data_IF_220630085251
#
_entry.id   IF_220630085251
#
_cell.length_a   1.000
_cell.length_b   1.000
_cell.length_c   1.000
_cell.angle_alpha   90.00
_cell.angle_beta   90.00
_cell.angle_gamma   90.00
#
_symmetry.space_group_name_H-M   'P 1'
#
loop_
_entity.id
_entity.type
_entity.pdbx_description
1 polymer ?
#
# COMPACT_ATOMS: atom_id res chain seq x y z
N UNK A 1 13.52 -20.22 9.83
CA UNK A 1 12.70 -21.08 8.75
C UNK A 1 12.55 -20.26 7.64
N UNK A 2 12.98 -20.98 6.39
CA UNK A 2 13.18 -20.30 5.04
C UNK A 2 11.71 -19.50 4.75
N UNK A 3 11.81 -18.27 3.99
CA UNK A 3 10.79 -17.41 3.61
C UNK A 3 10.46 -18.00 2.11
N UNK A 4 9.82 -18.94 2.05
CA UNK A 4 9.21 -19.46 0.90
C UNK A 4 7.31 -18.19 0.76
N UNK A 5 7.10 -17.48 0.07
CA UNK A 5 5.71 -17.14 -0.71
C UNK A 5 6.47 -16.66 -1.93
N UNK A 6 6.82 -17.37 -2.98
CA UNK A 6 6.41 -17.24 -4.38
C UNK A 6 5.26 -18.02 -4.22
N UNK A 7 3.94 -17.35 -4.96
CA UNK A 7 2.92 -18.08 -5.26
C UNK A 7 1.83 -18.02 -4.16
N UNK A 8 1.46 -16.75 -3.90
CA UNK A 8 0.06 -16.65 -3.55
C UNK A 8 -1.05 -16.78 -4.59
N UNK A 9 -1.34 -17.65 -4.16
CA UNK A 9 -2.86 -18.22 -4.82
C UNK A 9 -3.51 -16.62 -5.60
N UNK A 10 -3.94 -17.01 -7.11
CA UNK A 10 -5.23 -16.42 -7.62
C UNK A 10 -6.13 -16.27 -6.66
N UNK A 11 -6.40 -15.47 -5.42
CA UNK A 11 -7.99 -14.72 -5.14
C UNK A 11 -8.59 -13.97 -5.93
N UNK A 12 -9.22 -14.21 -6.80
CA UNK A 12 -10.51 -13.31 -7.25
C UNK A 12 -11.32 -12.50 -6.46
N UNK A 13 -10.65 -12.04 -5.48
CA UNK A 13 -11.30 -10.95 -5.02
C UNK A 13 -10.71 -9.14 -5.46
N UNK A 14 -11.59 -8.78 -5.71
CA UNK A 14 -11.53 -7.53 -6.23
C UNK A 14 -11.16 -6.59 -5.37
N UNK A 15 -10.01 -6.82 -4.43
CA UNK A 15 -9.49 -5.83 -3.12
C UNK A 15 -8.29 -5.19 -4.03
N UNK A 16 -7.93 -4.15 -3.77
CA UNK A 16 -6.56 -3.13 -4.47
C UNK A 16 -5.68 -3.35 -3.04
N UNK A 17 -4.61 -3.57 -2.99
CA UNK A 17 -3.57 -3.48 -2.42
C UNK A 17 -2.53 -2.64 -3.15
N UNK A 18 -2.51 -1.26 -2.44
CA UNK A 18 -0.73 -0.37 -2.30
C UNK A 18 0.24 -0.70 -0.86
N UNK A 19 1.25 -0.89 -1.69
CA UNK A 19 2.27 -1.01 -0.51
C UNK A 19 2.98 0.88 -0.98
N UNK A 20 3.13 1.74 0.32
CA UNK A 20 3.74 3.25 -0.11
C UNK A 20 4.98 2.97 0.86
N UNK A 21 5.96 4.29 0.68
CA UNK A 21 6.91 4.10 1.11
C UNK A 21 6.29 5.27 2.30
N UNK A 22 7.11 5.20 3.69
CA UNK A 22 6.94 6.11 4.88
C UNK A 22 7.64 7.27 4.71
N UNK A 23 8.36 7.47 3.59
CA UNK A 23 8.99 9.18 3.48
C UNK A 23 7.84 10.23 3.84
N UNK A 24 8.15 11.37 4.39
CA UNK A 24 7.24 12.43 4.49
C UNK A 24 6.34 13.04 3.33
N UNK A 25 7.33 12.93 2.57
CA UNK A 25 6.88 13.26 1.43
C UNK A 25 6.19 12.93 0.58
N UNK A 26 5.93 11.30 0.71
CA UNK A 26 5.56 10.42 -0.09
C UNK A 26 3.86 10.12 0.84
N UNK A 27 3.94 10.58 2.42
CA UNK A 27 3.14 10.39 3.12
C UNK A 27 1.87 11.65 2.74
N UNK A 28 2.56 12.90 2.79
CA UNK A 28 1.99 14.21 2.23
C UNK A 28 1.00 13.75 1.08
N UNK A 29 1.94 13.62 0.20
CA UNK A 29 1.42 13.15 -1.40
C UNK A 29 0.27 11.97 -1.40
N UNK A 30 0.15 10.86 -0.72
CA UNK A 30 -0.60 9.98 -0.73
C UNK A 30 -1.95 10.35 0.41
N UNK A 31 -1.68 11.32 1.37
CA UNK A 31 -3.11 11.89 2.16
C UNK A 31 -3.94 12.59 1.17
N UNK A 32 -2.87 13.41 0.83
CA UNK A 32 -3.67 14.73 -0.47
C UNK A 32 -4.44 13.60 -1.93
N UNK A 33 -3.82 12.77 -2.22
CA UNK A 33 -4.69 12.11 -3.37
C UNK A 33 -5.85 11.53 -2.68
N UNK A 34 -5.73 11.12 -1.20
CA UNK A 34 -6.57 10.39 -0.68
C UNK A 34 -8.09 11.28 -0.18
N UNK A 35 -7.56 12.84 -0.39
CA UNK A 35 -8.22 13.58 0.14
C UNK A 35 -8.90 13.97 -0.85
N UNK A 36 -8.44 14.01 -2.31
CA UNK A 36 -9.02 14.78 -3.15
C UNK A 36 -9.80 13.42 -4.09
N UNK A 37 -9.63 12.22 -4.11
CA UNK A 37 -10.49 11.10 -4.44
C UNK A 37 -11.65 11.42 -3.62
N UNK A 38 -12.05 11.53 -2.60
CA UNK A 38 -13.21 12.13 -1.18
C UNK A 38 -12.68 10.66 -0.36
N UNK A 39 -12.12 9.83 0.00
CA UNK A 39 -11.70 9.00 0.95
C UNK A 39 -12.12 9.84 2.57
N UNK A 40 -12.46 8.78 3.07
CA UNK A 40 -12.80 9.00 4.28
C UNK A 40 -11.40 8.94 5.32
N UNK A 41 -10.80 10.28 5.78
CA UNK A 41 -10.10 10.40 6.39
C UNK A 41 -9.94 11.55 7.69
N UNK A 42 -11.57 11.03 8.36
CA UNK A 42 -11.62 12.06 9.52
C UNK A 42 -10.72 11.39 10.71
N UNK A 43 -9.84 12.28 11.05
CA UNK A 43 -8.83 12.54 12.41
C UNK A 43 -7.73 11.62 11.95
N UNK A 44 -7.68 11.48 10.40
CA UNK A 44 -6.13 11.03 9.81
C UNK A 44 -5.28 12.59 9.54
N UNK A 45 -4.11 12.37 9.68
CA UNK A 45 -3.09 13.42 8.87
C UNK A 45 -1.90 12.95 8.45
N UNK A 46 -1.00 13.27 7.44
CA UNK A 46 -0.17 12.29 6.87
C UNK A 46 1.07 11.97 7.50
N UNK A 47 0.76 11.93 9.09
CA UNK A 47 1.73 11.66 9.65
C UNK A 47 1.37 9.70 9.72
N UNK A 48 0.27 9.41 10.13
CA UNK A 48 -0.29 8.03 9.59
C UNK A 48 -0.17 7.35 8.85
N UNK A 49 0.28 8.13 7.52
CA UNK A 49 0.47 7.19 6.30
C UNK A 49 2.72 7.26 6.45
N UNK A 50 3.13 7.97 7.11
CA UNK A 50 4.78 7.81 7.80
C UNK A 50 4.71 6.53 8.72
N UNK A 51 3.91 6.37 9.39
CA UNK A 51 4.23 5.52 10.74
C UNK A 51 4.02 3.90 10.01
N UNK A 52 5.05 3.18 9.91
CA UNK A 52 5.51 1.69 9.65
C UNK A 52 4.93 0.75 10.37
N UNK A 53 4.14 -0.12 10.00
CA UNK A 53 3.19 -1.18 10.45
C UNK A 53 1.65 -0.84 10.62
N UNK A 54 1.50 0.60 10.27
CA UNK A 54 0.06 1.23 10.21
C UNK A 54 -0.32 0.55 8.76
N UNK A 55 -1.99 1.13 8.56
CA UNK A 55 -2.52 0.84 7.57
C UNK A 55 -4.36 1.26 7.45
N UNK A 56 -4.23 1.98 6.08
CA UNK A 56 -5.80 2.41 5.63
C UNK A 56 -6.66 1.50 4.97
N UNK A 57 -7.92 1.35 5.05
CA UNK A 57 -8.64 0.89 4.19
C UNK A 57 -9.90 1.78 4.33
N UNK A 58 -10.10 1.58 2.95
CA UNK A 58 -11.59 1.83 2.47
C UNK A 58 -12.53 0.91 1.50
N UNK A 59 -13.87 1.45 1.46
CA UNK A 59 -14.94 0.64 0.96
C UNK A 59 -14.34 -0.87 1.69
N UNK A 60 -15.60 -1.74 0.94
CA UNK A 60 -15.80 -3.22 1.49
C UNK A 60 -15.63 -3.75 0.22
N UNK A 61 -15.63 -5.47 0.69
CA UNK A 61 -15.34 -6.49 -0.56
C UNK A 61 -16.26 -6.33 -1.63
N UNK A 62 -16.74 -5.98 -2.95
CA UNK A 62 -15.92 -6.73 -3.69
C UNK A 62 -14.98 -5.05 -4.19
N UNK A 63 -15.17 -4.45 -3.71
CA UNK A 63 -14.49 -2.71 -3.83
C UNK A 63 -13.76 -2.49 -2.67
N UNK A 64 -12.89 -2.99 -1.94
CA UNK A 64 -11.70 -2.85 -0.87
C UNK A 64 -10.51 -2.42 -1.37
N UNK A 65 -9.99 -1.20 -0.40
CA UNK A 65 -8.65 -0.42 -0.78
C UNK A 65 -7.98 -0.71 -0.30
N UNK A 66 -6.73 -1.65 0.41
CA UNK A 66 -5.83 -1.44 1.21
C UNK A 66 -4.76 -0.55 0.95
N UNK A 67 -4.11 0.39 1.91
CA UNK A 67 -2.37 0.96 2.10
C UNK A 67 -1.94 0.50 3.18
N UNK A 68 -0.82 -0.06 2.80
CA UNK A 68 0.47 -0.76 3.80
C UNK A 68 1.36 0.20 3.71
N UNK A 69 1.58 1.01 5.44
CA UNK A 69 2.53 1.68 5.13
C UNK A 69 4.03 0.33 5.83
N UNK A 70 3.34 -0.68 6.16
CA UNK A 70 5.04 -1.75 6.20
C UNK A 70 4.26 -2.98 6.19
N UNK A 71 5.08 -4.15 5.65
CA UNK A 71 5.02 -5.27 5.21
C UNK A 71 5.76 -6.03 6.55
N UNK A 72 5.96 -6.89 7.08
CA UNK A 72 6.58 -7.47 8.13
C UNK A 72 7.17 -8.48 7.90
N UNK A 73 8.66 -8.23 8.12
CA UNK A 73 10.12 -9.13 7.02
C UNK A 73 10.50 -8.58 5.69
N UNK A 74 9.46 -7.23 5.60
CA UNK A 74 10.01 -6.20 3.74
C UNK A 74 10.38 -5.31 4.14
N UNK A 75 11.50 -4.94 3.23
CA UNK A 75 11.98 -3.76 3.66
C UNK A 75 11.67 -2.89 1.70
N UNK A 76 11.05 -1.98 2.39
CA UNK A 76 10.05 -1.00 1.18
C UNK A 76 11.62 -0.32 -0.38
N UNK A 77 12.30 0.26 0.12
CA UNK A 77 13.54 0.50 -0.84
C UNK A 77 13.76 -1.28 -1.74
N UNK A 78 14.41 -2.17 -1.19
CA UNK A 78 15.06 -2.89 -2.10
C UNK A 78 13.58 -3.95 -2.76
N UNK A 79 12.38 -3.92 -2.46
CA UNK A 79 11.09 -4.77 -2.21
C UNK A 79 10.64 -3.44 -4.08
N UNK A 80 10.93 -2.11 -4.25
CA UNK A 80 10.52 -1.73 -4.78
C UNK A 80 11.56 -1.93 -6.31
N UNK A 81 12.53 -1.47 -5.86
CA UNK A 81 13.92 -1.94 -7.03
C UNK A 81 14.06 -3.20 -7.91
N UNK A 82 13.18 -4.37 -6.84
CA UNK A 82 13.02 -5.37 -7.46
C UNK A 82 11.62 -5.84 -8.29
N UNK A 83 10.66 -4.87 -8.28
CA UNK A 83 9.67 -5.03 -9.01
C UNK A 83 9.69 -5.41 -10.58
N UNK A 84 8.81 -6.45 -10.72
CA UNK A 84 8.48 -6.39 -12.68
C UNK A 84 8.08 -5.21 -13.02
N UNK A 85 9.12 -4.91 -14.09
CA UNK A 85 8.37 -4.06 -14.84
C UNK A 85 7.40 -4.48 -16.11
N UNK A 86 6.07 -4.83 -15.43
CA UNK A 86 4.99 -4.54 -16.59
C UNK A 86 3.82 -4.05 -15.63
N UNK A 87 2.36 -4.51 -15.97
CA UNK A 87 1.17 -4.22 -15.83
C UNK A 87 0.97 -5.73 -15.31
N UNK A 88 2.06 -6.04 -13.87
CA UNK A 88 1.60 -6.72 -12.50
C UNK A 88 0.34 -6.53 -12.00
N UNK A 89 -1.15 -6.60 -12.39
CA UNK A 89 -2.43 -5.99 -11.63
C UNK A 89 -2.72 -6.27 -10.21
N UNK A 90 -1.81 -6.28 -9.28
CA UNK A 90 -1.63 -7.11 -7.93
C UNK A 90 -1.31 -6.09 -6.96
N UNK A 91 -0.71 -5.23 -7.00
CA UNK A 91 0.15 -4.76 -6.04
C UNK A 91 0.91 -3.75 -6.86
N UNK A 92 0.68 -2.11 -6.70
CA UNK A 92 1.16 -1.28 -7.06
C UNK A 92 1.76 -0.71 -5.95
N UNK A 93 3.33 -0.46 -5.73
CA UNK A 93 3.68 -0.09 -4.89
C UNK A 93 4.28 1.56 -5.55
N UNK A 94 4.12 2.57 -4.68
CA UNK A 94 3.68 3.97 -4.41
C UNK A 94 5.05 4.38 -4.39
N UNK A 95 6.06 5.06 -5.26
CA UNK A 95 6.74 5.87 -4.57
C UNK A 95 7.10 7.33 -5.39
N UNK A 96 6.98 8.13 -4.50
CA UNK A 96 7.31 9.70 -5.46
C UNK A 96 8.90 9.93 -5.85
#
# INVERSE_FOLDING_TARGET
GYAVTQYAEPRYTKDLDLWISTDPANSEAVYNALREFGAPLAGMTPDDFAEEGYFYQMGVPPVRVDILMGIPGLEFSPAWERRPAGPDRRQFAVAG
#
